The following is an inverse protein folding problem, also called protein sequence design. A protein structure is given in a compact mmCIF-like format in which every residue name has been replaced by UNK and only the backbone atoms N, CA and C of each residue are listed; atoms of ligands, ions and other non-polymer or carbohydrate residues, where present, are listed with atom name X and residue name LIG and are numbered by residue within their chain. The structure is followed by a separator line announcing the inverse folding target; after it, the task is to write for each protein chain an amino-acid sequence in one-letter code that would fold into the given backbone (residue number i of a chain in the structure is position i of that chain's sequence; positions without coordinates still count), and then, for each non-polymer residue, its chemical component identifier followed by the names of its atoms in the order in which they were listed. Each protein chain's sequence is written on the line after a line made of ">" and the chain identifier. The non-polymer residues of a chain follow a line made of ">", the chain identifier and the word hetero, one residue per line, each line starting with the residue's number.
data_IF_791656716416
#
_entry.id   IF_791656716416
#
_cell.length_a   1.000
_cell.length_b   1.000
_cell.length_c   1.000
_cell.angle_alpha   90.00
_cell.angle_beta   90.00
_cell.angle_gamma   90.00
#
_symmetry.space_group_name_H-M   'P 1'
#
loop_
_entity.id
_entity.type
_entity.pdbx_description
1 polymer ?
2 non-polymer ?
3 water ?
#
# COMPACT_ATOMS: atom_id res chain seq x y z
N UNK A 1 8.81 11.78 22.93
CA UNK A 1 9.07 13.17 22.58
C UNK A 1 7.94 13.74 21.75
N UNK A 2 8.25 14.19 20.51
CA UNK A 2 7.25 14.72 19.58
C UNK A 2 6.33 13.59 19.08
N UNK A 3 6.81 12.32 19.10
CA UNK A 3 6.01 11.15 18.67
C UNK A 3 4.81 10.89 19.60
N UNK A 4 4.96 11.16 20.91
CA UNK A 4 3.90 10.91 21.87
C UNK A 4 2.88 12.05 21.90
N UNK A 5 1.60 11.72 21.75
CA UNK A 5 0.51 12.71 21.78
C UNK A 5 -0.17 12.64 23.13
N UNK A 6 -0.95 13.68 23.47
CA UNK A 6 -1.71 13.71 24.71
C UNK A 6 -2.98 12.93 24.49
N UNK A 7 -3.17 11.83 25.24
CA UNK A 7 -4.34 10.96 25.06
C UNK A 7 -5.67 11.65 25.32
N UNK A 8 -5.69 12.59 26.30
CA UNK A 8 -6.89 13.35 26.63
C UNK A 8 -7.27 14.27 25.45
N UNK A 9 -6.33 14.54 24.53
CA UNK A 9 -6.56 15.36 23.33
C UNK A 9 -7.09 14.56 22.14
N UNK A 10 -7.40 13.27 22.35
CA UNK A 10 -8.02 12.42 21.34
C UNK A 10 -9.40 11.96 21.84
N UNK A 11 -10.44 12.26 21.06
CA UNK A 11 -11.77 11.76 21.36
C UNK A 11 -12.13 10.81 20.24
N UNK A 12 -12.51 9.59 20.59
CA UNK A 12 -12.92 8.63 19.57
C UNK A 12 -14.37 8.74 19.30
N UNK A 13 -14.69 8.67 18.02
CA UNK A 13 -16.04 8.69 17.48
C UNK A 13 -16.22 7.29 16.86
N UNK A 14 -17.07 7.16 15.86
CA UNK A 14 -17.42 5.88 15.26
C UNK A 14 -16.30 5.02 14.72
N UNK A 15 -16.59 3.73 14.60
CA UNK A 15 -15.69 2.76 13.97
C UNK A 15 -15.75 3.02 12.44
N UNK A 16 -14.58 3.03 11.77
CA UNK A 16 -14.53 3.24 10.33
C UNK A 16 -14.40 1.91 9.61
N UNK A 17 -13.71 0.98 10.25
CA UNK A 17 -13.48 -0.35 9.72
C UNK A 17 -12.27 -0.95 10.38
N UNK A 18 -11.72 -1.97 9.77
CA UNK A 18 -10.55 -2.62 10.29
C UNK A 18 -9.56 -2.84 9.17
N UNK A 19 -8.34 -3.01 9.57
CA UNK A 19 -7.24 -3.30 8.68
C UNK A 19 -6.18 -3.93 9.55
N UNK A 20 -4.93 -3.83 9.12
CA UNK A 20 -3.77 -4.29 9.85
C UNK A 20 -4.05 -5.61 10.67
N UNK A 21 -3.76 -5.79 12.00
CA UNK A 21 -3.10 -5.02 13.07
C UNK A 21 -4.01 -4.05 13.88
N UNK A 22 -5.29 -3.91 13.52
CA UNK A 22 -6.22 -3.12 14.33
C UNK A 22 -7.47 -2.48 13.74
N UNK A 23 -8.52 -2.36 14.59
CA UNK A 23 -9.75 -1.63 14.27
C UNK A 23 -9.38 -0.15 14.16
N UNK A 24 -10.06 0.57 13.29
CA UNK A 24 -9.78 1.99 13.05
C UNK A 24 -11.03 2.76 13.41
N UNK A 25 -10.86 3.81 14.19
CA UNK A 25 -11.98 4.64 14.58
C UNK A 25 -11.77 6.05 14.07
N UNK A 26 -12.86 6.71 13.69
CA UNK A 26 -12.80 8.13 13.36
C UNK A 26 -12.58 8.83 14.72
N UNK A 27 -11.83 9.92 14.73
CA UNK A 27 -11.62 10.68 15.96
C UNK A 27 -11.43 12.15 15.71
N UNK A 28 -11.35 12.90 16.81
CA UNK A 28 -11.04 14.33 16.78
C UNK A 28 -9.81 14.54 17.65
N UNK A 29 -8.85 15.34 17.16
CA UNK A 29 -7.63 15.61 17.89
C UNK A 29 -7.55 17.10 18.18
N UNK A 30 -7.28 17.43 19.45
CA UNK A 30 -7.12 18.81 19.99
C UNK A 30 -8.36 19.66 19.69
N UNK A 31 -9.51 19.00 19.67
CA UNK A 31 -10.82 19.57 19.38
C UNK A 31 -10.93 20.29 18.05
N UNK A 32 -10.11 19.89 17.05
CA UNK A 32 -10.04 20.59 15.77
C UNK A 32 -9.79 19.70 14.56
N UNK A 33 -8.87 18.72 14.69
CA UNK A 33 -8.48 17.91 13.55
C UNK A 33 -9.21 16.58 13.42
N UNK A 34 -9.65 16.22 12.21
CA UNK A 34 -10.25 14.89 11.98
C UNK A 34 -9.15 13.88 11.84
N UNK A 35 -9.20 12.81 12.63
CA UNK A 35 -8.15 11.80 12.59
C UNK A 35 -8.77 10.42 12.46
N UNK A 36 -7.95 9.44 12.08
CA UNK A 36 -8.30 8.04 12.04
C UNK A 36 -7.34 7.41 13.03
N UNK A 37 -7.85 6.65 13.99
CA UNK A 37 -7.01 6.13 15.05
C UNK A 37 -7.04 4.64 15.00
N UNK A 38 -5.86 4.00 14.79
CA UNK A 38 -5.79 2.54 14.80
C UNK A 38 -5.54 2.10 16.26
N UNK A 39 -6.28 1.09 16.73
CA UNK A 39 -6.16 0.53 18.08
C UNK A 39 -5.21 -0.67 18.05
N UNK A 40 -4.12 -0.60 18.81
CA UNK A 40 -3.17 -1.71 18.92
C UNK A 40 -3.45 -2.40 20.25
N UNK A 41 -4.09 -3.58 20.20
CA UNK A 41 -4.40 -4.32 21.42
C UNK A 41 -3.13 -4.88 22.07
N UNK A 42 -3.19 -5.09 23.40
CA UNK A 42 -2.09 -5.65 24.18
C UNK A 42 -1.92 -7.11 23.78
N UNK A 43 -0.76 -7.44 23.25
CA UNK A 43 -0.46 -8.80 22.78
C UNK A 43 -0.66 -9.03 21.29
N UNK A 44 -1.40 -8.13 20.60
CA UNK A 44 -1.67 -8.20 19.15
C UNK A 44 -0.39 -8.21 18.30
N UNK A 45 0.61 -7.38 18.68
CA UNK A 45 1.94 -7.28 18.08
C UNK A 45 2.90 -6.94 19.23
N UNK A 46 4.22 -7.10 19.01
CA UNK A 46 5.24 -6.83 20.03
C UNK A 46 5.33 -5.36 20.40
N UNK A 47 5.75 -5.10 21.66
CA UNK A 47 5.98 -3.77 22.22
C UNK A 47 7.13 -3.06 21.49
N UNK A 48 8.29 -3.76 21.29
CA UNK A 48 9.48 -3.20 20.61
C UNK A 48 9.30 -3.12 19.09
N UNK A 49 8.41 -3.96 18.52
CA UNK A 49 8.09 -3.95 17.10
C UNK A 49 7.31 -2.65 16.84
N UNK A 50 6.41 -2.30 17.78
CA UNK A 50 5.60 -1.09 17.74
C UNK A 50 6.45 0.19 17.63
N UNK A 51 7.50 0.33 18.46
CA UNK A 51 8.37 1.51 18.46
C UNK A 51 9.08 1.70 17.12
N UNK A 52 9.60 0.59 16.55
CA UNK A 52 10.30 0.64 15.27
C UNK A 52 9.36 1.10 14.16
N UNK A 53 8.13 0.56 14.16
CA UNK A 53 7.06 0.87 13.20
C UNK A 53 6.65 2.32 13.26
N UNK A 54 6.39 2.81 14.48
CA UNK A 54 5.95 4.17 14.74
C UNK A 54 7.01 5.18 14.29
N UNK A 55 8.28 4.89 14.57
CA UNK A 55 9.43 5.70 14.17
C UNK A 55 9.58 5.72 12.65
N UNK A 56 9.42 4.55 11.98
CA UNK A 56 9.53 4.43 10.51
C UNK A 56 8.44 5.26 9.83
N UNK A 57 7.21 5.20 10.35
CA UNK A 57 6.07 5.94 9.80
C UNK A 57 6.25 7.44 9.96
N UNK A 58 6.86 7.85 11.08
CA UNK A 58 7.13 9.25 11.39
C UNK A 58 8.19 9.80 10.47
N UNK A 59 9.22 8.99 10.18
CA UNK A 59 10.35 9.34 9.33
C UNK A 59 9.91 9.56 7.89
N UNK A 60 9.07 8.66 7.39
CA UNK A 60 8.60 8.64 6.02
C UNK A 60 7.37 9.51 5.75
N UNK A 61 7.54 10.83 5.83
CA UNK A 61 6.47 11.79 5.55
C UNK A 61 6.50 12.12 4.07
N UNK A 62 5.36 11.99 3.38
CA UNK A 62 5.21 12.30 1.96
C UNK A 62 3.76 12.56 1.67
N UNK A 63 3.41 13.50 0.76
CA UNK A 63 1.98 13.74 0.47
C UNK A 63 1.20 12.50 0.01
N UNK A 64 1.89 11.46 -0.52
CA UNK A 64 1.16 10.26 -1.03
C UNK A 64 1.26 9.05 -0.11
N UNK A 65 1.67 9.31 1.13
CA UNK A 65 1.71 8.31 2.19
C UNK A 65 0.83 8.81 3.28
N UNK A 66 0.05 7.91 3.93
CA UNK A 66 -0.89 8.26 5.03
C UNK A 66 -0.09 9.04 6.06
N UNK A 67 -0.56 10.24 6.41
CA UNK A 67 0.18 11.11 7.34
C UNK A 67 0.02 10.62 8.77
N UNK A 68 1.15 10.37 9.43
CA UNK A 68 1.22 9.93 10.82
C UNK A 68 1.36 11.18 11.71
N UNK A 69 0.52 11.30 12.74
CA UNK A 69 0.61 12.43 13.69
C UNK A 69 1.35 12.08 14.94
N UNK A 70 1.09 10.90 15.46
CA UNK A 70 1.71 10.47 16.70
C UNK A 70 1.01 9.26 17.26
N UNK A 71 1.42 8.87 18.46
CA UNK A 71 0.85 7.71 19.16
C UNK A 71 0.42 8.09 20.58
N UNK A 72 -0.47 7.30 21.18
CA UNK A 72 -0.82 7.40 22.60
C UNK A 72 -0.51 6.01 23.12
N UNK A 73 0.72 5.85 23.61
CA UNK A 73 1.25 4.53 24.01
C UNK A 73 1.36 4.26 25.51
N UNK A 74 1.07 5.26 26.38
CA UNK A 74 1.18 5.12 27.85
C UNK A 74 0.26 4.04 28.40
N UNK A 75 -0.90 3.83 27.76
CA UNK A 75 -1.85 2.81 28.16
C UNK A 75 -2.48 2.11 26.94
N UNK A 76 -3.08 0.92 27.16
CA UNK A 76 -3.71 0.09 26.14
C UNK A 76 -5.19 0.35 26.04
N UNK A 77 -5.81 0.27 24.83
CA UNK A 77 -5.17 0.02 23.52
C UNK A 77 -4.29 1.20 23.10
N UNK A 78 -3.17 0.89 22.46
CA UNK A 78 -2.24 1.92 21.97
C UNK A 78 -2.94 2.57 20.77
N UNK A 79 -2.90 3.89 20.68
CA UNK A 79 -3.49 4.60 19.56
C UNK A 79 -2.42 4.92 18.55
N UNK A 80 -2.70 4.72 17.25
CA UNK A 80 -1.84 5.23 16.18
C UNK A 80 -2.71 6.27 15.52
N UNK A 81 -2.32 7.52 15.62
CA UNK A 81 -3.12 8.63 15.11
C UNK A 81 -2.60 9.09 13.78
N UNK A 82 -3.52 9.13 12.78
CA UNK A 82 -3.16 9.55 11.43
C UNK A 82 -4.23 10.49 10.92
N UNK A 83 -4.00 11.10 9.76
CA UNK A 83 -5.00 11.94 9.08
C UNK A 83 -6.19 11.07 8.69
N UNK A 84 -7.42 11.62 8.73
CA UNK A 84 -8.62 10.90 8.29
C UNK A 84 -8.69 11.12 6.76
N UNK A 85 -8.74 10.04 6.00
CA UNK A 85 -8.79 10.03 4.53
C UNK A 85 -10.21 9.65 4.15
N UNK A 86 -11.02 10.67 3.91
CA UNK A 86 -12.48 10.61 3.83
C UNK A 86 -13.16 9.63 2.89
N UNK A 87 -12.52 9.25 1.76
CA UNK A 87 -13.17 8.29 0.87
C UNK A 87 -12.78 6.84 1.15
N UNK A 88 -12.07 6.62 2.25
CA UNK A 88 -11.69 5.31 2.73
C UNK A 88 -10.80 4.49 1.80
N UNK A 89 -10.96 3.17 1.87
CA UNK A 89 -10.15 2.21 1.15
C UNK A 89 -10.30 2.32 -0.36
N UNK A 90 -9.18 2.31 -1.10
CA UNK A 90 -9.23 2.40 -2.58
C UNK A 90 -10.01 1.26 -3.21
N UNK A 91 -9.80 0.05 -2.72
CA UNK A 91 -10.50 -1.12 -3.30
C UNK A 91 -12.03 -0.95 -3.21
N UNK A 92 -12.54 -0.59 -2.01
CA UNK A 92 -13.99 -0.37 -1.85
C UNK A 92 -14.44 0.79 -2.74
N UNK A 93 -13.62 1.86 -2.83
CA UNK A 93 -13.94 3.02 -3.66
C UNK A 93 -14.10 2.60 -5.14
N UNK A 94 -13.14 1.81 -5.67
CA UNK A 94 -13.24 1.37 -7.06
C UNK A 94 -14.50 0.54 -7.29
N UNK A 95 -14.80 -0.33 -6.34
CA UNK A 95 -15.98 -1.19 -6.43
C UNK A 95 -17.31 -0.46 -6.35
N UNK A 96 -17.37 0.64 -5.59
CA UNK A 96 -18.61 1.41 -5.40
C UNK A 96 -18.76 2.58 -6.35
N UNK A 97 -17.63 3.17 -6.81
CA UNK A 97 -17.65 4.39 -7.61
C UNK A 97 -16.84 4.36 -8.87
N UNK A 98 -16.20 3.23 -9.15
CA UNK A 98 -15.32 3.07 -10.31
C UNK A 98 -15.95 3.35 -11.66
N UNK A 99 -17.24 2.98 -11.85
CA UNK A 99 -17.94 3.23 -13.11
C UNK A 99 -18.01 4.70 -13.51
N UNK A 100 -18.02 5.59 -12.52
CA UNK A 100 -18.05 7.03 -12.75
C UNK A 100 -16.71 7.67 -13.06
N UNK A 101 -15.59 6.89 -13.02
CA UNK A 101 -14.25 7.45 -13.25
C UNK A 101 -13.82 7.36 -14.70
N UNK A 102 -13.11 8.40 -15.15
CA UNK A 102 -12.51 8.44 -16.47
C UNK A 102 -11.17 7.68 -16.40
N UNK A 103 -10.72 7.09 -17.52
CA UNK A 103 -9.41 6.41 -17.51
C UNK A 103 -8.26 7.33 -17.07
N UNK A 104 -8.34 8.64 -17.35
CA UNK A 104 -7.32 9.60 -16.94
C UNK A 104 -7.30 9.70 -15.41
N UNK A 105 -8.46 9.49 -14.75
CA UNK A 105 -8.53 9.50 -13.27
C UNK A 105 -7.91 8.22 -12.72
N UNK A 106 -8.11 7.09 -13.42
CA UNK A 106 -7.55 5.79 -13.01
C UNK A 106 -6.00 5.87 -13.09
N UNK A 107 -5.49 6.49 -14.14
CA UNK A 107 -4.05 6.69 -14.30
C UNK A 107 -3.50 7.57 -13.18
N UNK A 108 -4.22 8.64 -12.82
CA UNK A 108 -3.82 9.55 -11.74
C UNK A 108 -3.72 8.82 -10.39
N UNK A 109 -4.65 7.86 -10.14
CA UNK A 109 -4.60 7.03 -8.93
C UNK A 109 -3.32 6.20 -8.91
N UNK A 110 -2.97 5.60 -10.07
CA UNK A 110 -1.74 4.81 -10.20
C UNK A 110 -0.49 5.71 -9.99
N UNK A 111 -0.55 6.92 -10.55
CA UNK A 111 0.56 7.89 -10.42
C UNK A 111 0.78 8.27 -8.95
N UNK A 112 -0.31 8.51 -8.22
CA UNK A 112 -0.22 8.87 -6.79
C UNK A 112 0.50 7.77 -6.01
N UNK A 113 0.07 6.50 -6.19
CA UNK A 113 0.69 5.37 -5.53
C UNK A 113 2.19 5.29 -5.91
N UNK A 114 2.50 5.39 -7.21
CA UNK A 114 3.87 5.33 -7.72
C UNK A 114 4.77 6.38 -7.05
N UNK A 115 4.25 7.60 -6.89
CA UNK A 115 5.00 8.71 -6.30
C UNK A 115 5.32 8.42 -4.84
N UNK A 116 4.35 7.88 -4.08
CA UNK A 116 4.58 7.50 -2.68
C UNK A 116 5.59 6.36 -2.59
N UNK A 117 5.50 5.42 -3.53
CA UNK A 117 6.40 4.26 -3.56
C UNK A 117 7.79 4.70 -4.00
N UNK A 118 7.89 5.67 -4.93
CA UNK A 118 9.25 6.17 -5.31
C UNK A 118 9.95 6.79 -4.09
N UNK A 119 9.18 7.46 -3.22
CA UNK A 119 9.70 8.05 -1.98
C UNK A 119 10.21 6.94 -1.03
N UNK A 120 9.41 5.89 -0.81
CA UNK A 120 9.84 4.75 0.03
C UNK A 120 11.12 4.15 -0.56
N UNK A 121 11.13 3.94 -1.87
CA UNK A 121 12.28 3.35 -2.57
C UNK A 121 13.55 4.23 -2.38
N UNK A 122 13.39 5.55 -2.43
CA UNK A 122 14.54 6.46 -2.26
C UNK A 122 15.15 6.36 -0.83
N UNK A 123 14.41 5.77 0.12
CA UNK A 123 14.83 5.56 1.50
C UNK A 123 15.18 4.11 1.80
N UNK A 124 15.31 3.29 0.74
CA UNK A 124 15.62 1.87 0.83
C UNK A 124 14.59 1.02 1.57
N UNK A 125 13.31 1.40 1.42
CA UNK A 125 12.22 0.59 1.98
C UNK A 125 11.38 0.02 0.84
N UNK A 126 10.82 -1.16 1.06
CA UNK A 126 9.83 -1.74 0.17
C UNK A 126 8.53 -1.83 0.98
N UNK A 127 7.41 -1.94 0.25
CA UNK A 127 6.11 -2.20 0.86
C UNK A 127 5.90 -3.72 0.68
N UNK A 128 5.54 -4.40 1.78
CA UNK A 128 5.33 -5.84 1.77
C UNK A 128 3.95 -6.28 1.26
N UNK A 129 3.00 -5.35 1.10
CA UNK A 129 1.67 -5.73 0.63
C UNK A 129 1.05 -4.62 -0.15
N UNK A 130 1.71 -4.20 -1.21
CA UNK A 130 1.22 -3.11 -2.02
C UNK A 130 0.04 -3.61 -2.86
N UNK A 131 -1.14 -3.14 -2.49
CA UNK A 131 -2.38 -3.58 -3.13
C UNK A 131 -3.45 -2.51 -2.87
N UNK A 132 -4.55 -2.51 -3.66
CA UNK A 132 -5.59 -1.48 -3.48
C UNK A 132 -6.21 -1.53 -2.08
N UNK A 133 -6.23 -2.70 -1.41
CA UNK A 133 -6.77 -2.86 -0.03
C UNK A 133 -5.94 -2.04 0.99
N UNK A 134 -4.67 -1.68 0.61
CA UNK A 134 -3.78 -0.91 1.49
C UNK A 134 -3.56 0.53 1.04
N UNK A 135 -4.46 1.04 0.19
CA UNK A 135 -4.43 2.43 -0.25
C UNK A 135 -5.73 3.09 0.13
N UNK A 136 -5.69 4.39 0.32
CA UNK A 136 -6.84 5.17 0.76
C UNK A 136 -7.06 6.31 -0.21
N UNK A 137 -8.29 6.78 -0.31
CA UNK A 137 -8.69 7.83 -1.26
C UNK A 137 -9.20 9.02 -0.47
N UNK A 138 -8.63 10.19 -0.71
CA UNK A 138 -9.02 11.41 0.01
C UNK A 138 -10.20 12.10 -0.65
N UNK A 139 -10.66 13.24 -0.10
CA UNK A 139 -11.84 13.94 -0.64
C UNK A 139 -11.72 14.38 -2.10
N UNK A 140 -10.50 14.70 -2.55
CA UNK A 140 -10.21 15.15 -3.90
C UNK A 140 -9.77 13.99 -4.81
N UNK A 141 -9.98 12.75 -4.34
CA UNK A 141 -9.62 11.51 -5.03
C UNK A 141 -8.10 11.26 -5.11
N UNK A 142 -7.31 11.98 -4.31
CA UNK A 142 -5.87 11.73 -4.26
C UNK A 142 -5.67 10.43 -3.47
N UNK A 143 -4.80 9.55 -3.99
CA UNK A 143 -4.55 8.25 -3.37
C UNK A 143 -3.31 8.29 -2.49
N UNK A 144 -3.42 7.68 -1.31
CA UNK A 144 -2.35 7.59 -0.34
C UNK A 144 -2.09 6.13 0.00
N UNK A 145 -0.83 5.75 0.08
CA UNK A 145 -0.46 4.39 0.44
C UNK A 145 -0.43 4.30 1.97
N UNK A 146 -1.03 3.24 2.53
CA UNK A 146 -0.95 3.01 3.98
C UNK A 146 0.21 2.03 4.20
N UNK A 147 1.20 2.43 4.99
CA UNK A 147 2.38 1.56 5.15
C UNK A 147 2.60 0.97 6.55
N UNK A 148 1.74 1.29 7.55
CA UNK A 148 1.95 0.76 8.90
C UNK A 148 2.03 -0.76 8.97
N UNK A 149 3.12 -1.29 9.52
CA UNK A 149 3.33 -2.72 9.70
C UNK A 149 3.57 -3.48 8.40
N UNK A 150 3.87 -2.76 7.32
CA UNK A 150 3.98 -3.38 6.01
C UNK A 150 5.21 -2.95 5.23
N UNK A 151 6.25 -2.48 5.92
CA UNK A 151 7.46 -2.09 5.22
C UNK A 151 8.61 -2.99 5.60
N UNK A 152 9.67 -2.96 4.78
CA UNK A 152 10.90 -3.69 5.04
C UNK A 152 12.09 -2.96 4.44
N UNK A 153 13.16 -2.85 5.24
CA UNK A 153 14.39 -2.23 4.78
C UNK A 153 15.12 -3.22 3.87
N UNK A 154 15.52 -2.76 2.69
CA UNK A 154 16.26 -3.58 1.71
C UNK A 154 17.10 -2.68 0.83
N UNK A 155 18.43 -2.90 0.82
CA UNK A 155 19.34 -2.13 -0.03
C UNK A 155 19.12 -2.57 -1.48
N UNK A 156 19.39 -1.68 -2.44
CA UNK A 156 19.21 -1.96 -3.87
C UNK A 156 19.99 -3.21 -4.30
N UNK A 157 19.39 -4.02 -5.20
CA UNK A 157 19.95 -5.26 -5.76
C UNK A 157 20.25 -6.39 -4.74
N UNK A 158 19.87 -6.22 -3.45
CA UNK A 158 20.07 -7.20 -2.36
C UNK A 158 18.77 -7.99 -2.06
N UNK A 159 18.90 -9.15 -1.37
CA UNK A 159 17.78 -10.01 -1.00
C UNK A 159 17.68 -10.17 0.51
N UNK A 160 16.46 -10.09 1.04
CA UNK A 160 16.22 -10.24 2.48
C UNK A 160 15.17 -11.33 2.70
N UNK A 161 15.21 -12.03 3.85
CA UNK A 161 14.25 -13.09 4.15
C UNK A 161 12.83 -12.52 4.25
N UNK A 162 11.84 -13.31 3.72
CA UNK A 162 10.40 -13.00 3.70
C UNK A 162 9.71 -13.36 5.01
N UNK A 163 10.45 -13.96 5.97
CA UNK A 163 9.92 -14.40 7.27
C UNK A 163 9.12 -13.28 7.97
N UNK A 164 7.92 -13.65 8.42
CA UNK A 164 6.98 -12.75 9.10
C UNK A 164 5.58 -12.93 8.56
N UNK A 165 4.82 -11.81 8.48
CA UNK A 165 3.44 -11.83 7.98
C UNK A 165 3.38 -12.29 6.52
N UNK A 166 2.56 -13.30 6.25
CA UNK A 166 2.33 -13.87 4.93
C UNK A 166 1.15 -13.10 4.32
N UNK A 167 1.46 -12.26 3.35
CA UNK A 167 0.46 -11.42 2.67
C UNK A 167 -0.06 -12.11 1.40
N UNK A 168 -1.22 -11.68 0.82
CA UNK A 168 -1.76 -12.39 -0.35
C UNK A 168 -0.82 -12.71 -1.52
N UNK A 169 -0.69 -14.01 -1.84
CA UNK A 169 0.18 -14.48 -2.92
C UNK A 169 -0.14 -13.92 -4.33
N UNK A 170 -1.40 -13.51 -4.61
CA UNK A 170 -1.67 -12.94 -5.95
C UNK A 170 -0.96 -11.59 -6.19
N UNK A 171 -0.40 -10.98 -5.13
CA UNK A 171 0.33 -9.71 -5.32
C UNK A 171 1.85 -9.96 -5.16
N UNK A 172 2.26 -11.23 -5.00
CA UNK A 172 3.64 -11.59 -4.70
C UNK A 172 4.48 -11.91 -5.89
N UNK A 173 5.70 -11.37 -5.89
CA UNK A 173 6.72 -11.66 -6.91
C UNK A 173 7.21 -13.10 -6.73
N UNK A 174 7.72 -13.76 -7.80
CA UNK A 174 8.22 -15.14 -7.67
C UNK A 174 9.30 -15.35 -6.62
N UNK A 175 10.23 -14.38 -6.42
CA UNK A 175 11.28 -14.54 -5.39
C UNK A 175 10.66 -14.71 -3.99
N UNK A 176 9.48 -14.10 -3.78
CA UNK A 176 8.74 -14.17 -2.50
C UNK A 176 8.09 -15.55 -2.34
N UNK A 177 7.22 -15.93 -3.28
CA UNK A 177 6.50 -17.20 -3.16
C UNK A 177 7.34 -18.45 -3.36
N UNK A 178 8.43 -18.35 -4.16
CA UNK A 178 9.33 -19.46 -4.45
C UNK A 178 10.51 -19.56 -3.50
N UNK A 179 11.30 -18.47 -3.35
CA UNK A 179 12.54 -18.46 -2.54
C UNK A 179 12.40 -17.88 -1.14
N UNK A 180 11.19 -17.41 -0.74
CA UNK A 180 10.95 -16.78 0.58
C UNK A 180 11.94 -15.63 0.83
N UNK A 181 12.12 -14.80 -0.19
CA UNK A 181 13.01 -13.64 -0.13
C UNK A 181 12.37 -12.45 -0.82
N UNK A 182 12.58 -11.25 -0.29
CA UNK A 182 12.15 -10.00 -0.93
C UNK A 182 13.38 -9.42 -1.61
N UNK A 183 13.19 -8.79 -2.77
CA UNK A 183 14.25 -8.03 -3.45
C UNK A 183 13.77 -6.58 -3.37
N UNK A 184 14.60 -5.63 -3.81
CA UNK A 184 14.20 -4.22 -3.85
C UNK A 184 13.12 -4.00 -4.93
N UNK A 185 12.79 -5.03 -5.73
CA UNK A 185 11.79 -4.92 -6.81
C UNK A 185 10.54 -5.78 -6.52
N UNK A 186 10.46 -6.37 -5.33
CA UNK A 186 9.29 -7.21 -4.98
C UNK A 186 8.00 -6.37 -4.97
N UNK A 187 8.06 -5.11 -4.49
CA UNK A 187 6.88 -4.24 -4.49
C UNK A 187 6.58 -3.67 -5.86
N UNK A 188 7.58 -3.61 -6.77
CA UNK A 188 7.32 -3.16 -8.15
C UNK A 188 6.36 -4.18 -8.80
N UNK A 189 6.61 -5.49 -8.61
CA UNK A 189 5.71 -6.53 -9.12
C UNK A 189 4.28 -6.22 -8.57
N UNK A 190 4.14 -6.07 -7.24
CA UNK A 190 2.85 -5.77 -6.58
C UNK A 190 2.20 -4.51 -7.15
N UNK A 191 3.01 -3.47 -7.46
CA UNK A 191 2.49 -2.25 -8.04
C UNK A 191 1.83 -2.53 -9.41
N UNK A 192 2.40 -3.43 -10.23
CA UNK A 192 1.79 -3.76 -11.52
C UNK A 192 0.42 -4.39 -11.27
N UNK A 193 0.33 -5.27 -10.24
CA UNK A 193 -0.97 -5.93 -9.87
C UNK A 193 -1.96 -4.83 -9.38
N UNK A 194 -1.43 -3.85 -8.61
CA UNK A 194 -2.26 -2.72 -8.13
C UNK A 194 -2.78 -1.91 -9.32
N UNK A 195 -1.91 -1.61 -10.34
CA UNK A 195 -2.41 -0.91 -11.56
C UNK A 195 -3.53 -1.69 -12.23
N UNK A 196 -3.37 -3.02 -12.31
CA UNK A 196 -4.38 -3.91 -12.89
C UNK A 196 -5.69 -3.80 -12.09
N UNK A 197 -5.65 -3.85 -10.74
CA UNK A 197 -6.85 -3.67 -9.88
C UNK A 197 -7.53 -2.36 -10.18
N UNK A 198 -6.76 -1.25 -10.28
CA UNK A 198 -7.29 0.10 -10.52
C UNK A 198 -8.04 0.14 -11.87
N UNK A 199 -7.35 -0.25 -12.95
CA UNK A 199 -7.92 -0.24 -14.30
C UNK A 199 -9.01 -1.28 -14.50
N UNK A 200 -9.11 -2.26 -13.59
CA UNK A 200 -10.18 -3.28 -13.63
C UNK A 200 -11.29 -2.92 -12.69
N UNK A 201 -11.24 -1.71 -12.10
CA UNK A 201 -12.27 -1.24 -11.16
C UNK A 201 -12.45 -2.15 -9.93
N UNK A 202 -11.35 -2.70 -9.45
CA UNK A 202 -11.35 -3.49 -8.23
C UNK A 202 -11.70 -4.95 -8.37
N UNK A 203 -11.59 -5.51 -9.59
CA UNK A 203 -11.78 -6.96 -9.79
C UNK A 203 -10.62 -7.65 -9.08
N UNK A 204 -10.85 -8.92 -8.65
CA UNK A 204 -9.79 -9.72 -8.05
C UNK A 204 -8.85 -10.20 -9.20
N UNK A 205 -7.50 -10.09 -9.04
CA UNK A 205 -6.58 -10.61 -10.09
C UNK A 205 -6.65 -12.14 -10.11
N UNK A 206 -6.48 -12.76 -11.29
CA UNK A 206 -6.53 -14.21 -11.46
C UNK A 206 -7.80 -14.73 -10.73
N UNK A 207 -8.96 -14.10 -10.92
CA UNK A 207 -10.14 -14.43 -10.08
C UNK A 207 -10.64 -15.86 -10.17
N UNK A 208 -10.39 -16.53 -11.29
CA UNK A 208 -10.84 -17.90 -11.54
C UNK A 208 -9.94 -18.92 -10.83
N UNK A 209 -8.73 -18.50 -10.40
CA UNK A 209 -7.70 -19.39 -9.87
C UNK A 209 -7.39 -19.34 -8.40
N UNK A 210 -7.06 -20.51 -7.85
CA UNK A 210 -6.65 -20.62 -6.45
C UNK A 210 -5.22 -20.07 -6.35
N UNK A 211 -4.75 -19.82 -5.13
CA UNK A 211 -3.38 -19.39 -4.87
C UNK A 211 -2.34 -20.41 -5.37
N UNK A 212 -2.61 -21.71 -5.23
CA UNK A 212 -1.73 -22.80 -5.71
C UNK A 212 -1.61 -22.73 -7.23
N UNK A 213 -2.74 -22.50 -7.92
CA UNK A 213 -2.77 -22.37 -9.38
C UNK A 213 -2.00 -21.16 -9.84
N UNK A 214 -2.18 -19.99 -9.16
CA UNK A 214 -1.46 -18.77 -9.54
C UNK A 214 0.05 -18.96 -9.45
N UNK A 215 0.58 -19.52 -8.34
CA UNK A 215 2.02 -19.77 -8.19
C UNK A 215 2.53 -20.59 -9.41
N UNK A 216 1.81 -21.66 -9.77
CA UNK A 216 2.21 -22.49 -10.93
C UNK A 216 2.13 -21.73 -12.24
N UNK A 217 0.96 -21.12 -12.52
CA UNK A 217 0.78 -20.37 -13.75
C UNK A 217 1.80 -19.24 -13.92
N UNK A 218 2.01 -18.42 -12.88
CA UNK A 218 2.98 -17.33 -12.94
C UNK A 218 4.42 -17.89 -13.19
N UNK A 219 4.79 -19.01 -12.54
CA UNK A 219 6.11 -19.65 -12.76
C UNK A 219 6.27 -20.05 -14.23
N UNK A 220 5.16 -20.45 -14.88
CA UNK A 220 5.13 -20.87 -16.28
C UNK A 220 5.09 -19.72 -17.30
N UNK A 221 4.96 -18.49 -16.82
CA UNK A 221 4.97 -17.29 -17.65
C UNK A 221 3.63 -16.61 -17.84
N UNK A 222 2.55 -17.18 -17.27
CA UNK A 222 1.21 -16.62 -17.42
C UNK A 222 1.10 -15.30 -16.67
N UNK A 223 0.50 -14.31 -17.30
CA UNK A 223 0.33 -12.98 -16.70
C UNK A 223 -1.08 -12.48 -16.84
N UNK A 224 -1.47 -11.49 -16.02
CA UNK A 224 -2.79 -10.87 -16.11
C UNK A 224 -2.96 -10.23 -17.48
N UNK A 225 -4.18 -10.29 -18.05
CA UNK A 225 -4.49 -9.73 -19.36
C UNK A 225 -4.76 -8.24 -19.23
N UNK A 226 -4.73 -7.50 -20.34
CA UNK A 226 -4.97 -6.06 -20.39
C UNK A 226 -6.38 -5.71 -19.92
N UNK A 227 -6.54 -4.91 -18.83
CA UNK A 227 -7.90 -4.50 -18.44
C UNK A 227 -8.48 -3.66 -19.57
N UNK A 228 -9.77 -3.82 -19.78
CA UNK A 228 -10.47 -3.08 -20.83
C UNK A 228 -10.15 -1.55 -20.86
N UNK A 229 -10.16 -0.90 -19.69
CA UNK A 229 -9.94 0.56 -19.60
C UNK A 229 -8.49 1.04 -19.74
N UNK A 230 -7.53 0.12 -19.74
CA UNK A 230 -6.11 0.44 -19.86
C UNK A 230 -5.72 0.54 -21.34
N UNK A 231 -5.00 1.60 -21.70
CA UNK A 231 -4.46 1.76 -23.06
C UNK A 231 -3.32 0.73 -23.18
N UNK A 232 -2.85 0.45 -24.41
CA UNK A 232 -1.74 -0.48 -24.58
C UNK A 232 -0.47 0.09 -23.93
N UNK A 233 -0.29 1.43 -23.93
CA UNK A 233 0.92 2.04 -23.29
C UNK A 233 0.92 1.77 -21.78
N UNK A 234 -0.27 1.93 -21.16
CA UNK A 234 -0.44 1.68 -19.71
C UNK A 234 -0.28 0.19 -19.40
N UNK A 235 -0.76 -0.68 -20.29
CA UNK A 235 -0.59 -2.11 -20.09
C UNK A 235 0.87 -2.49 -20.18
N UNK A 236 1.63 -1.86 -21.11
CA UNK A 236 3.06 -2.16 -21.19
C UNK A 236 3.81 -1.77 -19.91
N UNK A 237 3.38 -0.69 -19.26
CA UNK A 237 3.96 -0.27 -17.98
C UNK A 237 3.65 -1.30 -16.90
N UNK A 238 2.37 -1.70 -16.74
CA UNK A 238 2.10 -2.72 -15.70
C UNK A 238 2.79 -4.04 -16.00
N UNK A 239 2.81 -4.44 -17.28
CA UNK A 239 3.42 -5.70 -17.72
C UNK A 239 4.91 -5.72 -17.40
N UNK A 240 5.59 -4.57 -17.50
CA UNK A 240 7.03 -4.47 -17.22
C UNK A 240 7.35 -4.75 -15.77
N UNK A 241 6.35 -4.62 -14.88
CA UNK A 241 6.55 -4.91 -13.45
C UNK A 241 6.64 -6.39 -13.20
N UNK A 242 6.16 -7.20 -14.14
CA UNK A 242 6.03 -8.64 -13.91
C UNK A 242 7.09 -9.54 -14.55
N UNK A 243 8.29 -9.02 -14.74
CA UNK A 243 9.33 -9.89 -15.27
C UNK A 243 9.69 -10.87 -14.16
N UNK A 244 9.95 -12.15 -14.50
CA UNK A 244 10.33 -13.11 -13.46
C UNK A 244 11.57 -12.63 -12.66
N UNK A 245 12.53 -12.02 -13.36
CA UNK A 245 13.75 -11.54 -12.76
C UNK A 245 13.65 -10.09 -12.22
N UNK A 246 13.94 -9.86 -10.91
CA UNK A 246 13.93 -8.47 -10.36
C UNK A 246 14.76 -7.46 -11.18
N UNK A 247 15.95 -7.89 -11.69
CA UNK A 247 16.84 -7.03 -12.48
C UNK A 247 16.17 -6.46 -13.74
N UNK A 248 15.18 -7.18 -14.30
CA UNK A 248 14.51 -6.75 -15.51
C UNK A 248 13.31 -5.82 -15.27
N UNK A 249 12.90 -5.67 -13.98
CA UNK A 249 11.79 -4.79 -13.63
C UNK A 249 12.30 -3.37 -13.49
N UNK A 250 11.48 -2.35 -13.82
CA UNK A 250 11.89 -0.96 -13.54
C UNK A 250 11.90 -0.67 -12.03
N UNK A 251 12.56 0.43 -11.63
CA UNK A 251 12.47 0.95 -10.26
C UNK A 251 11.20 1.84 -10.24
N UNK A 252 10.72 2.25 -9.04
CA UNK A 252 9.60 3.21 -8.96
C UNK A 252 9.99 4.56 -9.54
N UNK A 253 11.29 4.93 -9.44
CA UNK A 253 11.77 6.20 -10.04
C UNK A 253 11.56 6.18 -11.57
N UNK A 254 11.89 5.04 -12.21
CA UNK A 254 11.70 4.91 -13.66
C UNK A 254 10.22 4.88 -14.01
N UNK A 255 9.43 4.13 -13.20
CA UNK A 255 7.98 4.06 -13.40
C UNK A 255 7.36 5.44 -13.32
N UNK A 256 7.74 6.21 -12.31
CA UNK A 256 7.19 7.54 -12.12
C UNK A 256 7.37 8.44 -13.34
N UNK A 257 8.59 8.48 -13.87
CA UNK A 257 8.87 9.33 -15.02
C UNK A 257 8.25 8.76 -16.30
N UNK A 258 7.95 7.43 -16.35
CA UNK A 258 7.27 6.82 -17.50
C UNK A 258 5.81 7.24 -17.48
N UNK A 259 5.22 7.40 -16.27
CA UNK A 259 3.78 7.73 -16.15
C UNK A 259 3.55 9.24 -16.33
N UNK A 260 4.49 10.05 -15.84
CA UNK A 260 4.41 11.52 -15.90
C UNK A 260 3.83 12.11 -17.24
N UNK A 261 4.36 11.75 -18.45
CA UNK A 261 3.80 12.37 -19.68
C UNK A 261 2.45 11.88 -20.13
N UNK A 262 1.94 10.82 -19.50
CA UNK A 262 0.63 10.24 -19.84
C UNK A 262 -0.50 10.90 -19.05
N UNK A 263 -0.16 11.72 -18.04
CA UNK A 263 -1.13 12.36 -17.16
C UNK A 263 -1.96 13.42 -17.90
N UNK A 264 -3.26 13.48 -17.58
CA UNK A 264 -4.30 14.38 -18.12
C UNK A 264 -4.12 14.86 -19.56
#
# INVERSE_FOLDING_TARGET
>A
GHMELKREEITLLKELGSGQFGVVKLGKWKGQYDVAVKMIKEGSMSEDEFFQEAQTMMKLSHPKLVKFYGVCSKEYPIYIVTEYISNGCLLNYLRSHGKGLEPSQLLEMCYDVCEGMAFLESHQFIHRDLAARNCLVDRDLCVKVSDFGMTRYVLDDQYVSSVGTKFPVKWSAPEVFHYFKYSSKSDVWAFGILMWEVFSLGKMPYDLYTNSEVVLKVSQGHRLYRPHLASDTIYQIMYSCWHELPEKRPTFQQLLSSIEPLREKDKH
#
